data_IF_424966754933
#
_entry.id   IF_424966754933
#
_cell.length_a   1.000
_cell.length_b   1.000
_cell.length_c   1.000
_cell.angle_alpha   90.00
_cell.angle_beta   90.00
_cell.angle_gamma   90.00
#
_symmetry.space_group_name_H-M   'P 1'
#
loop_
_entity.id
_entity.type
_entity.pdbx_description
1 polymer ?
#
# COMPACT_ATOMS: atom_id res chain seq x y z
N UNK A 1 14.09 13.07 6.00
CA UNK A 1 12.07 12.83 6.59
C UNK A 1 11.84 12.34 5.41
N UNK A 2 11.44 11.13 5.75
CA UNK A 2 10.60 10.03 4.85
C UNK A 2 9.04 10.52 5.01
N UNK A 3 7.64 10.81 4.27
CA UNK A 3 6.67 10.75 4.16
C UNK A 3 5.76 9.58 5.19
N UNK A 4 4.81 10.04 6.12
CA UNK A 4 4.24 9.02 6.69
C UNK A 4 3.29 8.07 5.91
N UNK A 5 2.64 8.74 4.90
CA UNK A 5 2.07 7.67 4.20
C UNK A 5 2.98 6.56 3.47
N UNK A 6 4.02 7.11 2.85
CA UNK A 6 4.84 6.57 2.69
C UNK A 6 5.56 4.94 3.20
N UNK A 7 5.82 5.53 4.62
CA UNK A 7 6.43 4.48 5.74
C UNK A 7 5.52 3.32 5.59
N UNK A 8 3.98 3.83 5.58
CA UNK A 8 3.25 2.92 5.85
C UNK A 8 2.83 1.92 4.72
N UNK A 9 3.55 2.33 3.51
CA UNK A 9 3.11 1.80 1.76
C UNK A 9 4.35 0.93 1.59
N UNK A 10 5.37 1.09 2.14
CA UNK A 10 6.37 0.44 1.84
C UNK A 10 7.28 -0.24 3.16
N UNK A 11 7.64 -1.34 2.96
CA UNK A 11 8.60 -2.02 3.92
C UNK A 11 10.08 -1.33 3.93
N UNK A 12 10.14 -1.07 2.90
CA UNK A 12 11.85 -0.93 2.86
C UNK A 12 12.00 0.77 2.59
N UNK A 13 13.06 1.59 2.74
CA UNK A 13 13.24 2.78 2.41
C UNK A 13 13.78 2.68 0.71
N UNK A 14 13.20 3.98 0.46
CA UNK A 14 13.91 4.19 -1.07
C UNK A 14 15.35 4.05 -1.30
N UNK A 15 15.86 3.92 -1.94
CA UNK A 15 17.82 4.06 -2.16
C UNK A 15 17.97 6.09 -2.12
N UNK A 16 19.42 6.09 -1.07
CA UNK A 16 19.75 7.35 -1.41
C UNK A 16 19.55 8.71 -2.57
N UNK A 17 19.83 7.53 -3.82
CA UNK A 17 20.26 8.10 -4.75
C UNK A 17 19.23 8.39 -5.95
N UNK A 18 17.79 7.59 -5.43
CA UNK A 18 16.89 7.79 -6.26
C UNK A 18 15.41 8.94 -5.63
N UNK A 19 14.82 9.77 -6.34
CA UNK A 19 13.70 10.39 -6.08
C UNK A 19 12.67 9.90 -5.07
N UNK A 20 12.97 10.26 -3.38
CA UNK A 20 11.49 9.61 -2.47
C UNK A 20 10.51 9.27 -2.99
N UNK A 21 9.63 9.62 -4.42
CA UNK A 21 8.66 9.55 -4.51
C UNK A 21 8.59 7.97 -5.62
N UNK A 22 9.23 7.83 -6.36
CA UNK A 22 9.90 6.83 -7.25
C UNK A 22 9.39 5.34 -6.83
N UNK A 23 9.23 4.95 -5.97
CA UNK A 23 8.43 3.50 -4.98
C UNK A 23 7.46 3.42 -5.33
N UNK A 24 6.40 4.68 -5.42
CA UNK A 24 5.27 4.87 -6.37
C UNK A 24 4.90 4.19 -7.20
N UNK A 25 6.21 3.80 -8.10
CA UNK A 25 6.28 3.38 -9.32
C UNK A 25 6.80 1.94 -9.18
N UNK A 26 6.74 1.08 -8.25
CA UNK A 26 7.22 0.17 -8.49
C UNK A 26 5.88 -0.85 -8.95
N UNK A 27 5.91 -2.00 -10.13
CA UNK A 27 5.28 -2.41 -10.64
C UNK A 27 3.70 -2.15 -10.63
N UNK A 28 3.42 -0.33 -11.10
CA UNK A 28 2.16 -0.50 -11.18
C UNK A 28 1.36 -0.67 -12.15
N UNK A 29 0.42 -1.33 -11.41
CA UNK A 29 -0.63 -2.73 -12.29
C UNK A 29 0.20 -3.51 -12.97
N UNK A 30 1.07 -4.10 -12.23
CA UNK A 30 1.92 -5.06 -12.91
C UNK A 30 2.95 -5.20 -14.22
N UNK A 31 3.02 -3.60 -13.90
CA UNK A 31 4.24 -3.20 -15.44
C UNK A 31 5.55 -2.95 -14.27
N UNK A 32 6.73 -3.95 -15.36
CA UNK A 32 7.78 -3.18 -14.92
C UNK A 32 8.94 -2.19 -15.27
N UNK A 33 8.65 -1.10 -14.64
CA UNK A 33 9.37 0.06 -15.21
C UNK A 33 10.72 -0.27 -14.67
N UNK A 34 12.09 0.74 -15.81
CA UNK A 34 13.23 0.49 -15.05
C UNK A 34 13.49 1.80 -13.94
N UNK A 35 14.38 1.55 -13.06
CA UNK A 35 14.71 2.76 -12.17
C UNK A 35 15.03 4.01 -12.83
N UNK A 36 15.22 3.96 -14.11
CA UNK A 36 15.60 5.19 -14.27
C UNK A 36 14.17 5.82 -14.78
N UNK A 37 13.07 4.80 -15.40
CA UNK A 37 12.09 5.27 -15.61
C UNK A 37 11.08 6.05 -14.83
N UNK A 38 11.43 5.14 -13.11
CA UNK A 38 10.73 5.60 -12.09
C UNK A 38 10.93 6.85 -11.70
N UNK A 39 12.22 7.08 -11.57
CA UNK A 39 13.18 8.36 -11.03
C UNK A 39 12.35 9.74 -11.91
N UNK A 40 12.44 9.82 -13.26
CA UNK A 40 12.22 10.40 -14.34
C UNK A 40 10.34 10.87 -14.18
N UNK A 41 9.51 9.67 -13.86
CA UNK A 41 8.21 9.82 -14.13
C UNK A 41 7.93 10.86 -12.29
N UNK A 42 8.35 10.13 -11.43
CA UNK A 42 8.87 10.65 -9.83
C UNK A 42 8.92 12.31 -9.84
N UNK A 43 10.15 12.66 -10.58
CA UNK A 43 10.71 14.26 -10.78
C UNK A 43 9.92 14.87 -11.61
N UNK A 44 8.89 14.23 -12.81
CA UNK A 44 7.85 15.27 -13.83
C UNK A 44 6.59 15.19 -12.70
N UNK A 45 6.09 14.49 -12.22
CA UNK A 45 4.88 13.86 -11.17
C UNK A 45 5.17 15.40 -9.83
N UNK A 46 5.97 15.42 -8.88
CA UNK A 46 6.19 15.78 -7.52
C UNK A 46 6.62 16.91 -8.03
N UNK A 47 8.43 17.38 -8.45
CA UNK A 47 8.46 18.21 -8.92
C UNK A 47 8.17 19.32 -9.70
N UNK A 48 8.31 18.86 -10.89
CA UNK A 48 7.51 19.71 -12.18
C UNK A 48 6.21 19.99 -12.11
N UNK A 49 4.95 18.56 -11.97
CA UNK A 49 4.25 18.80 -11.58
C UNK A 49 3.13 19.57 -10.26
N UNK A 50 4.45 19.47 -9.41
CA UNK A 50 4.14 20.26 -8.41
C UNK A 50 2.86 19.33 -7.26
N UNK A 51 2.74 17.84 -8.08
CA UNK A 51 1.93 17.01 -7.07
C UNK A 51 2.82 16.36 -5.77
N UNK A 52 1.46 16.70 -4.72
CA UNK A 52 2.26 16.76 -3.39
C UNK A 52 1.48 14.77 -2.34
N UNK A 53 2.37 14.27 -1.75
CA UNK A 53 1.70 13.35 -0.41
C UNK A 53 2.24 14.22 0.80
N UNK A 54 0.90 14.47 0.76
CA UNK A 54 0.70 15.09 2.56
C UNK A 54 1.37 14.30 3.47
N UNK A 55 2.02 14.95 4.67
CA UNK A 55 2.99 14.12 5.22
C UNK A 55 1.70 13.82 6.72
N UNK A 56 1.21 12.62 6.31
CA UNK A 56 -0.05 12.13 7.33
C UNK A 56 0.61 11.12 7.46
N UNK A 57 0.32 10.48 9.17
CA UNK A 57 0.48 9.30 9.52
C UNK A 57 -1.30 8.46 9.74
N UNK A 58 -1.74 7.20 8.46
CA UNK A 58 -2.64 6.36 8.62
C UNK A 58 -3.65 6.49 10.13
N UNK A 59 -4.42 6.77 9.94
CA UNK A 59 -5.54 6.79 11.03
C UNK A 59 -6.88 6.84 10.93
N UNK A 60 -7.80 6.34 12.01
CA UNK A 60 -8.75 5.94 11.92
C UNK A 60 -9.83 6.75 12.83
N UNK A 61 -10.96 6.77 11.97
CA UNK A 61 -12.02 7.78 12.75
C UNK A 61 -13.37 6.77 12.82
N UNK A 62 -13.83 6.39 14.17
CA UNK A 62 -14.57 5.83 14.51
C UNK A 62 -15.97 6.72 14.26
N UNK A 63 -17.47 6.43 14.06
CA UNK A 63 -18.41 6.37 13.82
C UNK A 63 -19.35 5.70 14.98
N UNK A 64 -20.74 6.41 15.51
CA UNK A 64 -21.69 6.20 16.07
C UNK A 64 -23.06 6.85 16.05
N UNK A 65 -23.65 5.85 15.79
CA UNK A 65 -25.54 6.93 15.31
C UNK A 65 -26.33 5.80 15.98
N UNK A 66 -27.24 6.18 17.40
CA UNK A 66 -28.35 5.90 17.53
C UNK A 66 -30.11 6.27 16.93
N UNK A 67 -30.40 6.48 16.17
CA UNK A 67 -31.09 7.32 15.55
C UNK A 67 -32.67 6.43 15.51
N UNK A 68 -33.69 7.69 16.07
CA UNK A 68 -34.92 6.77 16.08
C UNK A 68 -35.92 7.53 15.15
N UNK A 69 -35.35 8.09 13.69
CA UNK A 69 -36.04 7.87 12.86
C UNK A 69 -35.08 7.47 11.23
N UNK A 70 -35.46 7.42 10.03
CA UNK A 70 -34.27 7.51 9.05
C UNK A 70 -34.12 9.05 8.36
N UNK A 71 -32.64 8.38 8.03
CA UNK A 71 -31.88 9.87 8.51
C UNK A 71 -30.72 10.02 7.29
N UNK A 72 -30.49 11.31 6.31
CA UNK A 72 -29.53 11.49 5.45
C UNK A 72 -28.34 11.97 6.32
N UNK A 73 -27.08 10.96 5.58
CA UNK A 73 -26.09 11.05 5.96
C UNK A 73 -25.19 12.13 5.25
N UNK A 74 -25.07 13.26 4.96
CA UNK A 74 -24.14 14.39 4.51
C UNK A 74 -23.32 15.43 5.12
N UNK A 75 -22.02 14.37 5.35
CA UNK A 75 -21.03 15.05 5.62
C UNK A 75 -19.50 14.70 5.56
N UNK A 76 -18.42 15.78 5.91
CA UNK A 76 -16.90 15.25 5.01
C UNK A 76 -16.14 14.72 6.55
N UNK A 77 -15.39 12.80 5.85
CA UNK A 77 -14.73 12.59 7.01
C UNK A 77 -13.12 13.33 7.47
N UNK A 78 -13.23 13.57 9.01
CA UNK A 78 -12.09 14.95 9.39
C UNK A 78 -10.99 14.19 8.95
N UNK A 79 -10.08 14.66 8.10
CA UNK A 79 -8.81 14.79 7.81
C UNK A 79 -8.75 14.41 6.71
N UNK A 80 -9.68 13.76 5.57
CA UNK A 80 -9.54 13.17 4.58
C UNK A 80 -9.77 14.21 3.24
N UNK A 81 -9.18 15.90 3.87
CA UNK A 81 -8.73 16.64 3.12
C UNK A 81 -7.22 16.43 2.64
N UNK A 82 -6.28 15.27 3.42
CA UNK A 82 -4.84 15.43 3.02
C UNK A 82 -4.55 13.86 2.79
N UNK A 83 -5.70 13.10 2.55
CA UNK A 83 -5.31 11.50 2.53
C UNK A 83 -6.42 10.83 1.89
N UNK A 84 -6.60 9.34 1.62
CA UNK A 84 -8.04 8.66 0.70
C UNK A 84 -8.94 8.62 2.09
N UNK A 85 -9.96 8.36 1.92
CA UNK A 85 -10.59 7.97 3.24
C UNK A 85 -11.45 6.18 2.68
N UNK A 86 -11.54 5.61 3.26
CA UNK A 86 -12.37 4.34 2.67
C UNK A 86 -12.74 3.49 3.95
N UNK A 87 -13.33 2.54 4.39
CA UNK A 87 -14.02 1.46 5.40
C UNK A 87 -14.56 0.29 4.54
N UNK A 88 -13.92 -0.14 5.54
CA UNK A 88 -14.82 -2.02 5.37
C UNK A 88 -15.70 -2.57 5.77
N UNK A 89 -16.33 -1.64 6.54
CA UNK A 89 -17.33 -1.77 7.57
C UNK A 89 -18.57 -0.42 7.28
N UNK A 90 -18.68 -0.16 6.12
CA UNK A 90 -19.74 0.91 6.25
C UNK A 90 -21.56 0.17 6.36
N UNK A 91 -22.29 0.70 6.95
CA UNK A 91 -23.64 0.29 7.39
C UNK A 91 -24.22 0.61 5.61
N UNK A 92 -24.80 -0.02 5.09
CA UNK A 92 -26.15 -0.69 3.82
C UNK A 92 -26.54 0.59 3.88
N UNK A 93 -26.62 1.84 2.79
CA UNK A 93 -27.23 2.66 2.49
C UNK A 93 -26.35 4.21 2.36
N UNK A 94 -24.98 3.84 2.58
CA UNK A 94 -24.34 5.27 2.81
C UNK A 94 -22.97 4.56 2.09
N UNK A 95 -22.45 5.66 1.31
CA UNK A 95 -20.63 5.47 0.16
C UNK A 95 -20.00 6.59 1.00
N UNK A 96 -18.75 6.53 0.77
CA UNK A 96 -17.68 7.50 1.18
C UNK A 96 -16.85 7.47 0.03
N UNK A 97 -16.60 8.33 -0.52
CA UNK A 97 -15.81 8.89 -1.80
C UNK A 97 -14.31 9.44 -1.25
N UNK A 98 -13.37 7.81 -1.55
CA UNK A 98 -11.71 8.17 -1.64
C UNK A 98 -11.10 8.90 -1.38
N UNK A 99 -11.52 10.27 -2.52
CA UNK A 99 -10.90 11.33 -3.05
C UNK A 99 -11.07 12.40 -2.06
N UNK A 100 -12.37 12.52 -1.34
CA UNK A 100 -13.21 14.05 -0.65
C UNK A 100 -12.90 13.71 1.23
N UNK A 101 -13.04 12.28 1.25
CA UNK A 101 -13.99 11.72 2.33
C UNK A 101 -15.30 12.14 2.23
N UNK A 102 -16.28 12.67 1.26
CA UNK A 102 -17.71 12.62 1.40
C UNK A 102 -18.41 11.91 1.56
N UNK A 103 -18.91 11.45 2.62
CA UNK A 103 -19.66 10.20 2.90
C UNK A 103 -21.25 10.73 2.93
N UNK A 104 -21.89 9.98 1.73
CA UNK A 104 -23.31 10.40 1.79
C UNK A 104 -24.42 9.12 1.47
N UNK A 105 -25.72 9.19 1.73
CA UNK A 105 -26.44 7.97 1.85
C UNK A 105 -27.58 8.25 2.78
N UNK A 106 -28.65 7.29 2.74
CA UNK A 106 -29.07 7.28 3.85
C UNK A 106 -29.43 5.95 4.84
N UNK A 107 -29.47 6.43 6.29
CA UNK A 107 -29.70 5.33 6.64
C UNK A 107 -31.03 5.31 7.86
N UNK A 108 -31.53 4.10 7.83
CA UNK A 108 -33.17 3.88 8.38
C UNK A 108 -33.05 4.26 10.19
N UNK A 109 -33.50 4.53 10.54
CA UNK A 109 -33.84 4.27 12.03
C UNK A 109 -32.82 3.32 12.71
N UNK A 110 -31.82 3.35 13.58
CA UNK A 110 -31.43 2.36 14.13
C UNK A 110 -30.10 2.65 14.43
N UNK A 111 -29.30 1.39 15.47
CA UNK A 111 -27.91 1.75 16.20
C UNK A 111 -26.85 1.30 14.91
N UNK A 112 -25.88 1.87 14.71
CA UNK A 112 -24.97 2.06 14.16
C UNK A 112 -23.47 2.37 14.46
N UNK A 113 -22.57 1.54 13.94
CA UNK A 113 -21.14 1.72 13.91
C UNK A 113 -20.03 1.07 13.25
N UNK A 114 -19.90 2.23 12.97
CA UNK A 114 -18.47 2.12 11.70
C UNK A 114 -17.36 2.47 11.84
N UNK A 115 -16.18 2.57 11.21
CA UNK A 115 -14.81 2.82 11.36
C UNK A 115 -14.43 3.35 9.58
N UNK A 116 -14.06 4.54 9.92
CA UNK A 116 -13.38 5.01 8.14
C UNK A 116 -11.99 5.36 8.58
N UNK A 117 -11.32 4.90 7.65
CA UNK A 117 -9.26 4.93 7.35
C UNK A 117 -9.14 5.96 7.01
N UNK A 118 -8.61 6.88 7.20
CA UNK A 118 -7.62 7.89 6.72
C UNK A 118 -6.10 7.34 6.35
N UNK A 119 -6.25 6.90 5.02
CA UNK A 119 -4.83 6.97 4.79
C UNK A 119 -4.68 5.87 3.19
N UNK A 120 -3.24 5.49 2.58
CA UNK A 120 -3.39 4.60 1.47
C UNK A 120 -4.32 3.79 1.62
N UNK A 121 -5.42 3.00 0.73
CA UNK A 121 -5.93 2.21 0.64
C UNK A 121 -5.03 0.54 0.02
N UNK A 122 -3.51 0.80 0.04
CA UNK A 122 -2.56 -0.10 -0.72
C UNK A 122 -1.41 0.00 -0.18
N UNK A 123 -0.75 -1.18 0.00
CA UNK A 123 0.72 -0.90 0.33
C UNK A 123 1.39 -2.19 -0.71
N UNK A 124 2.78 -2.09 -0.98
CA UNK A 124 3.32 -2.75 -1.73
C UNK A 124 4.04 -3.65 -0.80
N UNK A 125 4.26 -5.09 -1.09
CA UNK A 125 4.70 -6.18 -0.61
C UNK A 125 5.56 -6.79 -1.67
N UNK A 126 6.96 -6.31 -1.01
CA UNK A 126 8.02 -7.05 -1.54
C UNK A 126 8.34 -8.49 -1.87
N UNK A 127 7.12 -9.32 -0.92
CA UNK A 127 7.55 -10.92 -0.99
C UNK A 127 8.94 -11.36 -0.72
N UNK A 128 8.89 -10.54 0.63
CA UNK A 128 10.10 -10.85 1.24
C UNK A 128 11.76 -10.18 0.98
N UNK A 129 11.48 -9.76 -0.34
CA UNK A 129 12.44 -8.93 -1.20
C UNK A 129 12.95 -7.59 -0.35
N UNK A 130 14.10 -7.08 -1.11
CA UNK A 130 14.34 -5.96 -0.69
C UNK A 130 13.32 -4.52 -1.76
N UNK A 131 12.60 -5.14 -2.17
CA UNK A 131 11.23 -4.12 -3.06
C UNK A 131 12.45 -3.21 -3.78
N UNK A 132 13.23 -3.94 -4.18
CA UNK A 132 14.07 -3.16 -5.88
C UNK A 132 12.85 -3.53 -6.81
N UNK A 133 13.10 -2.36 -8.10
CA UNK A 133 12.58 -2.89 -9.32
C UNK A 133 12.60 -3.62 -9.73
N UNK A 134 13.45 -4.55 -9.85
CA UNK A 134 14.15 -5.72 -10.53
C UNK A 134 13.65 -7.05 -10.02
N UNK A 135 13.12 -7.22 -8.43
CA UNK A 135 12.15 -8.20 -7.73
C UNK A 135 11.23 -8.29 -7.97
N UNK A 136 10.55 -9.33 -7.92
CA UNK A 136 8.92 -9.39 -7.50
C UNK A 136 8.32 -8.99 -6.78
N UNK A 137 7.15 -8.33 -6.71
CA UNK A 137 6.30 -7.61 -5.56
C UNK A 137 4.44 -7.16 -6.25
N UNK A 138 4.10 -7.04 -5.49
CA UNK A 138 2.81 -6.56 -5.68
C UNK A 138 2.10 -5.40 -4.99
N UNK A 139 0.91 -4.81 -5.37
CA UNK A 139 0.55 -3.71 -4.27
C UNK A 139 -0.90 -4.72 -3.93
N UNK A 140 -0.91 -4.56 -2.45
CA UNK A 140 -1.80 -5.65 -1.68
C UNK A 140 -3.11 -4.64 -0.82
N UNK A 141 -3.71 -4.90 -0.24
CA UNK A 141 -5.11 -4.58 0.27
C UNK A 141 -4.13 -3.78 1.79
N UNK A 142 -4.06 -2.40 2.08
CA UNK A 142 -3.38 -1.46 3.20
C UNK A 142 -3.43 -2.54 4.51
N UNK A 143 -4.42 -3.65 4.87
CA UNK A 143 -4.67 -4.36 5.95
C UNK A 143 -4.11 -6.12 5.60
N UNK A 144 -4.51 -6.41 4.16
CA UNK A 144 -4.15 -7.46 3.92
C UNK A 144 -2.52 -7.87 4.52
N UNK A 145 -2.18 -9.23 4.80
CA UNK A 145 -0.99 -9.57 6.05
C UNK A 145 0.49 -9.09 4.08
N UNK A 146 1.00 -9.08 4.79
CA UNK A 146 2.53 -9.12 3.69
C UNK A 146 3.13 -10.53 3.74
N UNK A 147 3.00 -10.88 2.76
CA UNK A 147 3.80 -12.77 2.67
C UNK A 147 4.85 -13.26 3.16
N UNK A 148 5.53 -12.14 3.34
CA UNK A 148 6.92 -12.46 3.85
C UNK A 148 7.95 -13.30 2.69
N UNK A 149 9.01 -13.69 3.22
CA UNK A 149 9.63 -14.17 2.18
C UNK A 149 9.48 -15.79 1.71
N UNK A 150 9.25 -16.06 0.54
CA UNK A 150 8.90 -17.67 0.03
C UNK A 150 9.58 -18.71 0.95
N UNK A 151 9.53 -19.45 1.65
CA UNK A 151 10.49 -20.29 2.20
C UNK A 151 11.29 -20.86 0.82
N UNK A 152 12.55 -21.34 0.85
CA UNK A 152 13.45 -21.13 0.09
C UNK A 152 12.96 -22.27 -0.40
N UNK A 153 12.27 -22.95 -1.47
CA UNK A 153 11.82 -23.98 -1.68
C UNK A 153 12.84 -25.64 -2.17
N UNK A 154 14.41 -25.09 -1.66
CA UNK A 154 15.65 -26.02 -1.45
C UNK A 154 16.23 -25.95 0.06
N UNK A 155 15.73 -27.10 0.97
CA UNK A 155 16.43 -26.85 2.12
C UNK A 155 17.92 -26.92 2.00
N UNK A 156 18.84 -26.40 1.51
CA UNK A 156 20.21 -26.96 1.25
C UNK A 156 20.91 -27.12 2.33
N UNK A 157 20.57 -27.24 3.64
CA UNK A 157 20.62 -27.93 4.99
C UNK A 157 20.40 -29.18 5.20
N UNK A 158 19.55 -29.45 4.67
CA UNK A 158 19.05 -30.60 4.51
C UNK A 158 19.76 -31.85 3.00
N UNK A 159 19.85 -31.02 2.38
CA UNK A 159 20.89 -31.58 1.04
C UNK A 159 22.20 -32.62 1.46
N UNK A 160 22.33 -33.75 1.05
CA UNK A 160 23.06 -34.71 0.94
C UNK A 160 24.28 -34.31 0.57
N UNK A 161 25.95 -34.34 0.71
CA UNK A 161 27.02 -34.03 0.37
C UNK A 161 27.11 -33.85 -1.23
N UNK A 162 26.42 -34.92 -1.72
CA UNK A 162 26.18 -35.30 -3.16
C UNK A 162 25.80 -34.48 -4.16
N UNK A 163 24.35 -34.14 -3.44
CA UNK A 163 23.49 -32.81 -3.69
C UNK A 163 24.15 -31.57 -3.75
N UNK A 164 24.80 -31.50 -2.86
CA UNK A 164 25.45 -30.40 -2.76
C UNK A 164 26.35 -30.02 -3.62
N UNK A 165 27.89 -30.83 -3.94
CA UNK A 165 28.84 -30.73 -4.59
C UNK A 165 27.56 -30.83 -6.13
N UNK A 166 26.86 -31.41 -6.30
CA UNK A 166 26.13 -31.43 -8.00
C UNK A 166 25.17 -29.90 -8.39
N UNK A 167 24.91 -29.37 -6.99
CA UNK A 167 24.38 -28.11 -7.08
C UNK A 167 25.65 -27.01 -7.67
N UNK A 168 26.51 -27.06 -7.07
CA UNK A 168 27.90 -26.48 -7.20
C UNK A 168 28.59 -26.57 -8.28
N UNK A 169 28.48 -27.67 -8.80
CA UNK A 169 29.08 -28.04 -10.34
C UNK A 169 28.40 -27.58 -11.43
N UNK A 170 26.85 -27.32 -10.87
CA UNK A 170 25.82 -26.57 -11.96
C UNK A 170 25.99 -25.04 -12.00
N UNK A 171 26.38 -24.21 -10.24
CA UNK A 171 26.34 -22.95 -10.58
C UNK A 171 27.78 -22.46 -10.81
N UNK A 172 28.89 -23.39 -11.16
CA UNK A 172 30.19 -23.15 -11.47
C UNK A 172 29.87 -23.36 -13.26
N UNK A 173 28.65 -23.46 -13.75
CA UNK A 173 28.88 -24.24 -15.27
C UNK A 173 27.92 -22.81 -16.00
N UNK A 174 27.20 -22.04 -14.94
CA UNK A 174 26.23 -20.87 -15.21
C UNK A 174 27.31 -19.31 -15.18
N UNK A 175 28.17 -19.70 -15.06
CA UNK A 175 29.62 -18.69 -14.79
C UNK A 175 30.34 -18.43 -16.13
#
# INVERSE_FOLDING_TARGET
>A
MTNRQLDFMFENEPPVDVHPMAQLFLHPLGMKFTPEMMNELATFIFDMCGAKLHDVAPSTVEYFRDWKDDREVDEYVPGAEYTAAWSENLPTGISVCPRTGHMAGTLPAGQYRWTVRLGPQVRYDSLGGSGSPHEDGLWIGALEERQGPASPQVDVSSMTPEQKAALRAALDQED
#
